data_IF_732161774331
#
_entry.id   IF_732161774331
#
_cell.length_a   1.000
_cell.length_b   1.000
_cell.length_c   1.000
_cell.angle_alpha   90.00
_cell.angle_beta   90.00
_cell.angle_gamma   90.00
#
_symmetry.space_group_name_H-M   'P 1'
#
loop_
_entity.id
_entity.type
_entity.pdbx_description
1 polymer ?
#
# COMPACT_ATOMS: atom_id res chain seq x y z
N UNK A 1 15.56 17.21 -0.64
CA UNK A 1 16.01 16.42 -1.80
C UNK A 1 14.79 14.98 -1.83
N UNK A 2 13.79 14.78 -1.05
CA UNK A 2 12.38 13.80 -0.65
C UNK A 2 11.84 13.71 -1.42
N UNK A 3 11.16 15.23 -1.68
CA UNK A 3 9.98 15.35 -2.48
C UNK A 3 9.90 14.32 -3.99
N UNK A 4 10.93 14.27 -4.55
CA UNK A 4 11.47 13.75 -5.56
C UNK A 4 10.63 11.77 -5.88
N UNK A 5 11.42 11.85 -4.53
CA UNK A 5 11.11 10.36 -3.90
C UNK A 5 9.65 9.98 -4.04
N UNK A 6 8.72 11.14 -3.37
CA UNK A 6 7.59 11.08 -3.18
C UNK A 6 6.62 11.06 -4.11
N UNK A 7 6.84 11.96 -5.50
CA UNK A 7 6.69 11.97 -6.46
C UNK A 7 6.72 11.27 -7.35
N UNK A 8 7.44 9.97 -7.49
CA UNK A 8 8.05 8.83 -8.09
C UNK A 8 6.95 7.93 -7.87
N UNK A 9 7.01 7.66 -6.07
CA UNK A 9 6.61 7.00 -5.78
C UNK A 9 4.92 6.90 -5.84
N UNK A 10 4.50 7.72 -5.60
CA UNK A 10 2.95 8.67 -5.94
C UNK A 10 2.43 8.37 -7.75
N UNK A 11 3.25 8.49 -8.59
CA UNK A 11 2.97 8.43 -10.20
C UNK A 11 2.93 7.03 -10.25
N UNK A 12 4.17 6.40 -9.67
CA UNK A 12 4.33 4.85 -9.78
C UNK A 12 2.61 3.94 -9.36
N UNK A 13 2.71 4.15 -8.17
CA UNK A 13 1.28 3.79 -7.11
C UNK A 13 0.01 4.20 -7.77
N UNK A 14 0.04 5.16 -8.28
CA UNK A 14 -1.58 5.81 -8.95
C UNK A 14 -1.90 5.06 -10.96
N UNK A 15 -0.73 4.65 -11.33
CA UNK A 15 -0.78 3.71 -12.22
C UNK A 15 -0.89 2.22 -12.51
N UNK A 16 -0.57 1.66 -10.70
CA UNK A 16 -0.84 0.23 -10.76
C UNK A 16 -2.34 0.20 -10.37
N UNK A 17 -3.32 1.43 -9.77
CA UNK A 17 -4.18 1.47 -9.34
C UNK A 17 -5.27 1.87 -10.64
N UNK A 18 -4.81 2.56 -11.35
CA UNK A 18 -5.98 2.62 -12.45
C UNK A 18 -5.94 1.99 -13.53
N UNK A 19 -4.85 0.64 -13.26
CA UNK A 19 -5.15 -1.08 -13.74
C UNK A 19 -5.63 -2.12 -13.08
N UNK A 20 -5.79 -1.39 -12.06
CA UNK A 20 -6.52 -2.39 -10.68
C UNK A 20 -8.13 -2.76 -11.63
N UNK A 21 -7.91 -4.27 -11.62
CA UNK A 21 -9.65 -4.56 -12.17
C UNK A 21 -10.33 -6.08 -11.00
N UNK A 22 -10.21 -6.00 -9.75
CA UNK A 22 -10.46 -6.96 -8.92
C UNK A 22 -10.16 -8.26 -9.06
N UNK A 23 -9.54 -8.73 -10.21
CA UNK A 23 -9.23 -10.18 -10.58
C UNK A 23 -8.21 -10.64 -9.71
N UNK A 24 -8.23 -11.91 -9.45
CA UNK A 24 -7.07 -12.62 -8.76
C UNK A 24 -5.57 -12.76 -10.21
N UNK A 25 -6.43 -13.21 -11.31
CA UNK A 25 -5.47 -13.15 -12.25
C UNK A 25 -4.53 -11.86 -13.04
N UNK A 26 -5.09 -10.75 -12.37
CA UNK A 26 -4.40 -9.18 -12.66
C UNK A 26 -2.76 -8.86 -11.78
N UNK A 27 -1.92 -8.34 -11.89
CA UNK A 27 -0.93 -8.82 -11.33
C UNK A 27 -1.25 -6.92 -10.83
N UNK A 28 -1.41 -6.17 -11.07
CA UNK A 28 -1.72 -4.97 -10.52
C UNK A 28 -2.46 -5.26 -9.48
N UNK A 29 -3.52 -6.17 -9.53
CA UNK A 29 -5.28 -5.91 -8.67
C UNK A 29 -4.44 -6.63 -7.16
N UNK A 30 -3.79 -8.17 -7.40
CA UNK A 30 -2.29 -8.90 -6.55
C UNK A 30 -1.37 -7.86 -5.66
N UNK A 31 -0.80 -7.19 -6.73
CA UNK A 31 0.08 -6.19 -5.82
C UNK A 31 -0.46 -5.22 -5.26
N UNK A 32 -1.62 -4.36 -5.05
CA UNK A 32 -2.44 -4.14 -4.60
C UNK A 32 -2.67 -4.18 -3.43
N UNK A 33 -3.52 -5.74 -3.74
CA UNK A 33 -4.24 -6.29 -2.83
C UNK A 33 -2.95 -6.78 -1.45
N UNK A 34 -2.35 -7.34 -1.81
CA UNK A 34 -0.85 -7.45 -1.08
C UNK A 34 -0.21 -6.65 -0.13
N UNK A 35 0.11 -5.38 -1.11
CA UNK A 35 -0.05 -4.07 -0.40
C UNK A 35 -0.69 -3.48 0.91
N UNK A 36 -1.67 -3.32 0.55
CA UNK A 36 -2.80 -3.14 1.53
C UNK A 36 -3.23 -4.34 2.78
N UNK A 37 -2.88 -5.12 2.64
CA UNK A 37 -3.16 -6.12 3.70
C UNK A 37 -1.52 -6.19 3.92
N UNK A 38 -0.24 -6.22 3.73
CA UNK A 38 1.25 -5.94 4.51
C UNK A 38 1.02 -4.88 5.34
N UNK A 39 0.50 -3.92 4.75
CA UNK A 39 0.89 -2.33 5.41
C UNK A 39 -0.44 -1.81 5.92
N UNK A 40 -1.57 -2.13 6.06
CA UNK A 40 -2.65 -1.95 6.61
C UNK A 40 -3.44 -0.34 6.05
N UNK A 41 -3.26 -0.41 5.53
CA UNK A 41 -3.56 1.13 4.22
C UNK A 41 -4.79 0.73 3.14
N UNK A 42 -5.64 1.66 2.99
CA UNK A 42 -6.54 1.85 1.84
C UNK A 42 -6.34 2.64 0.82
N UNK A 43 -6.31 2.41 -0.47
CA UNK A 43 -6.18 3.94 -1.07
C UNK A 43 -4.98 4.11 -1.24
N UNK A 44 -4.80 5.38 -2.15
CA UNK A 44 -3.29 6.36 -2.41
C UNK A 44 -3.23 6.89 -0.96
N UNK A 45 -3.79 7.97 -1.08
CA UNK A 45 -3.96 8.75 0.53
C UNK A 45 -5.36 8.50 1.10
N UNK A 46 -6.44 7.80 0.87
CA UNK A 46 -7.37 6.95 1.65
C UNK A 46 -8.10 6.82 0.93
N UNK A 47 -9.05 5.54 1.32
CA UNK A 47 -9.73 4.83 1.05
C UNK A 47 -10.90 5.35 -0.13
N UNK A 48 -10.82 7.10 0.06
CA UNK A 48 -11.94 7.19 -1.44
C UNK A 48 -11.29 7.78 -2.67
N UNK A 49 -10.15 7.45 -2.79
CA UNK A 49 -9.03 7.41 -3.72
C UNK A 49 -10.16 6.80 -5.30
N UNK A 50 -10.38 5.07 -4.05
CA UNK A 50 -11.01 4.33 -5.39
C UNK A 50 -12.02 5.05 -6.01
N UNK A 51 -12.71 5.90 -5.69
CA UNK A 51 -13.63 6.93 -6.35
C UNK A 51 -13.18 7.02 -8.13
N UNK A 52 -12.30 7.23 -8.07
CA UNK A 52 -11.39 7.96 -8.99
C UNK A 52 -11.25 6.94 -10.18
N UNK A 53 -10.67 5.36 -9.55
CA UNK A 53 -10.47 4.45 -10.59
C UNK A 53 -11.93 3.74 -11.83
N UNK A 54 -11.52 3.94 -12.76
CA UNK A 54 -12.36 2.87 -13.58
C UNK A 54 -12.95 1.89 -13.28
N UNK A 55 -12.66 0.52 -12.32
CA UNK A 55 -13.10 -0.03 -11.40
C UNK A 55 -14.27 0.07 -10.76
N UNK A 56 -13.99 1.15 -9.95
CA UNK A 56 -14.91 1.32 -8.89
C UNK A 56 -16.49 2.04 -9.42
N UNK A 57 -16.32 2.87 -10.59
CA UNK A 57 -17.22 3.88 -11.65
C UNK A 57 -17.97 2.05 -12.37
N UNK A 58 -17.33 1.25 -12.53
CA UNK A 58 -17.56 0.53 -13.39
C UNK A 58 -18.72 -1.00 -12.27
N UNK A 59 -17.97 -1.07 -11.52
CA UNK A 59 -18.35 -2.08 -10.28
C UNK A 59 -20.27 -1.53 -9.52
N UNK A 60 -19.95 -0.39 -9.46
CA UNK A 60 -21.61 0.49 -9.10
C UNK A 60 -21.83 0.03 -7.45
N UNK A 61 -21.18 -0.80 -6.83
CA UNK A 61 -21.39 -1.56 -5.75
C UNK A 61 -20.83 -0.77 -4.48
N UNK A 62 -20.48 0.56 -4.90
CA UNK A 62 -19.49 1.60 -4.01
C UNK A 62 -18.53 1.27 -2.94
N UNK A 63 -17.90 0.08 -3.09
CA UNK A 63 -17.28 -0.96 -2.52
C UNK A 63 -15.78 -0.69 -2.74
N UNK A 64 -15.10 -0.70 -2.15
CA UNK A 64 -13.38 -0.51 -2.16
C UNK A 64 -13.25 -2.26 -1.93
N UNK A 65 -11.85 -2.33 -2.44
CA UNK A 65 -11.40 -3.88 -2.47
C UNK A 65 -11.37 -4.35 -0.62
N UNK A 66 -11.73 -6.19 -0.62
CA UNK A 66 -11.43 -6.49 0.24
C UNK A 66 -10.60 -6.34 1.65
N UNK A 67 -9.18 -6.59 0.67
CA UNK A 67 -7.99 -5.84 0.94
C UNK A 67 -7.88 -4.72 1.68
N UNK A 68 -8.65 -3.75 1.68
CA UNK A 68 -8.70 -2.36 2.59
C UNK A 68 -9.00 -3.02 4.14
N UNK A 69 -9.91 -4.03 4.44
CA UNK A 69 -10.68 -4.57 5.22
C UNK A 69 -9.59 -4.71 6.69
N UNK A 70 -10.04 -4.30 7.65
CA UNK A 70 -9.12 -4.52 9.13
C UNK A 70 -9.37 -5.68 9.25
N UNK A 71 -8.24 -6.53 9.91
CA UNK A 71 -8.32 -8.12 10.20
C UNK A 71 -9.45 -8.51 11.81
N UNK A 72 -9.67 -7.58 12.19
CA UNK A 72 -10.60 -7.97 13.55
C UNK A 72 -12.03 -7.73 12.77
N UNK A 73 -12.45 -7.53 11.71
CA UNK A 73 -13.74 -7.18 11.28
C UNK A 73 -14.21 -8.61 10.25
N UNK A 74 -15.18 -9.37 10.66
CA UNK A 74 -15.31 -10.79 10.50
C UNK A 74 -16.10 -10.62 9.37
N UNK A 75 -17.05 -9.84 9.14
CA UNK A 75 -17.74 -9.36 7.79
C UNK A 75 -17.30 -8.70 7.04
N UNK A 76 -16.09 -7.83 6.97
CA UNK A 76 -15.77 -6.64 6.11
C UNK A 76 -15.96 -7.00 4.59
N UNK A 77 -16.92 -5.89 3.83
CA UNK A 77 -17.28 -6.28 2.35
C UNK A 77 -16.45 -5.39 1.77
N UNK A 78 -15.82 -4.45 2.32
CA UNK A 78 -14.42 -3.46 1.52
C UNK A 78 -16.04 -1.68 1.58
N UNK A 79 -17.71 -2.15 1.96
CA UNK A 79 -18.42 -0.91 1.75
C UNK A 79 -17.57 0.46 2.31
N UNK A 80 -18.14 1.08 1.61
CA UNK A 80 -17.77 2.56 1.68
C UNK A 80 -18.91 3.33 2.56
N UNK A 81 -19.81 2.32 3.08
CA UNK A 81 -20.63 2.89 4.06
C UNK A 81 -20.09 2.73 5.80
N UNK A 82 -19.28 1.88 5.94
CA UNK A 82 -19.28 1.56 7.28
C UNK A 82 -17.36 2.17 6.78
N UNK A 83 -16.74 3.09 6.88
CA UNK A 83 -15.15 3.49 6.85
C UNK A 83 -15.13 2.97 7.65
N UNK A 84 -15.52 2.95 9.48
CA UNK A 84 -14.41 2.55 10.43
C UNK A 84 -14.20 1.19 10.25
N UNK A 85 -14.44 0.15 9.29
CA UNK A 85 -14.08 -1.13 8.70
C UNK A 85 -12.70 -1.37 7.82
N UNK A 86 -12.33 0.32 7.30
CA UNK A 86 -11.50 0.34 6.69
C UNK A 86 -9.79 0.71 7.23
N UNK A 87 -8.94 0.48 6.83
CA UNK A 87 -7.57 1.21 6.80
C UNK A 87 -8.08 2.83 7.06
N UNK A 88 -7.80 3.30 7.63
CA UNK A 88 -7.63 5.02 7.52
C UNK A 88 -6.82 5.38 6.98
N UNK A 89 -5.14 4.67 6.96
CA UNK A 89 -4.42 4.97 6.02
C UNK A 89 -4.15 5.27 4.63
N UNK A 90 -3.76 5.98 4.13
CA UNK A 90 -3.37 5.76 2.61
C UNK A 90 -1.86 5.22 2.67
N UNK A 91 -1.75 4.14 1.05
CA UNK A 91 -0.87 3.59 1.44
C UNK A 91 0.60 4.14 0.82
N UNK A 92 0.51 5.45 0.45
CA UNK A 92 2.19 6.13 -0.29
C UNK A 92 3.22 6.49 0.60
N UNK A 93 1.82 6.88 1.90
CA UNK A 93 2.76 7.51 3.14
C UNK A 93 3.42 6.25 3.69
N UNK A 94 2.72 5.07 3.59
CA UNK A 94 3.21 3.80 4.38
C UNK A 94 4.62 3.00 3.39
N UNK A 95 4.33 3.26 2.20
CA UNK A 95 5.27 2.57 0.50
C UNK A 95 6.44 3.52 1.39
N UNK A 96 6.28 4.82 1.17
CA UNK A 96 7.52 5.97 1.27
C UNK A 96 8.52 5.81 2.95
N UNK A 97 7.37 5.49 3.95
CA UNK A 97 8.17 5.32 5.28
C UNK A 97 8.92 4.03 5.16
N UNK A 98 8.28 2.80 4.63
CA UNK A 98 9.23 1.52 4.66
C UNK A 98 9.91 1.30 3.55
N UNK A 99 10.17 2.31 2.46
CA UNK A 99 11.24 3.01 1.77
C UNK A 99 12.51 3.27 2.52
N UNK A 100 12.01 4.22 2.86
CA UNK A 100 13.11 5.06 3.77
C UNK A 100 13.83 4.25 5.24
N UNK A 101 12.89 3.42 6.08
CA UNK A 101 13.33 2.67 6.98
C UNK A 101 14.53 1.53 6.19
N UNK A 102 14.00 0.82 4.82
CA UNK A 102 14.88 -0.39 4.04
C UNK A 102 16.76 0.65 3.95
N UNK A 103 16.46 2.09 3.28
CA UNK A 103 17.50 2.78 2.88
C UNK A 103 18.33 3.19 4.18
N UNK A 104 17.47 3.66 5.65
CA UNK A 104 18.26 3.73 6.62
C UNK A 104 19.27 2.58 7.60
N UNK A 105 18.20 1.49 7.30
CA UNK A 105 18.80 -0.17 7.54
C UNK A 105 19.69 -0.31 6.80
N UNK A 106 19.87 -0.21 5.78
CA UNK A 106 21.38 0.19 4.22
C UNK A 106 22.49 0.51 5.16
N UNK A 107 22.08 1.99 5.70
CA UNK A 107 23.48 2.91 5.86
C UNK A 107 23.46 2.91 7.61
N UNK A 108 23.09 1.39 7.87
CA UNK A 108 23.16 1.42 9.81
C UNK A 108 24.53 0.97 9.90
N UNK A 109 25.84 0.99 10.24
CA UNK A 109 26.95 1.04 10.71
C UNK A 109 26.72 -0.39 11.81
N UNK A 110 25.92 -0.73 12.67
CA UNK A 110 25.38 -2.08 12.81
C UNK A 110 25.21 -2.73 12.36
N UNK A 111 24.49 -3.26 10.86
CA UNK A 111 24.24 -3.98 9.76
C UNK A 111 25.28 -4.06 9.34
N UNK A 112 26.28 -2.69 8.74
CA UNK A 112 27.77 -2.94 8.25
C UNK A 112 28.56 -4.22 9.00
N UNK A 113 28.57 -3.99 10.27
CA UNK A 113 29.64 -4.43 11.07
C UNK A 113 29.09 -5.95 11.14
N UNK A 114 27.79 -6.20 10.96
CA UNK A 114 27.80 -7.81 10.89
C UNK A 114 27.18 -8.66 9.57
N UNK A 115 27.44 -7.56 8.49
CA UNK A 115 27.75 -8.58 7.05
C UNK A 115 29.11 -8.39 7.29
N UNK A 116 29.98 -7.16 7.22
CA UNK A 116 31.28 -7.68 7.28
C UNK A 116 32.28 -8.27 8.36
N UNK A 117 31.52 -8.84 9.13
CA UNK A 117 31.80 -9.99 10.09
C UNK A 117 33.43 -9.81 10.61
N UNK A 118 33.56 -8.79 11.57
CA UNK A 118 34.32 -8.59 12.56
C UNK A 118 35.28 -9.64 13.02
N UNK A 119 36.16 -10.40 11.89
CA UNK A 119 37.59 -10.99 12.97
C UNK A 119 38.56 -10.33 12.54
N UNK A 120 38.42 -9.44 13.73
CA UNK A 120 39.84 -8.06 14.06
C UNK A 120 39.65 -8.78 15.70
N UNK A 121 40.80 -10.27 15.28
CA UNK A 121 41.36 -10.85 16.77
C UNK A 121 42.00 -11.34 16.18
#
# INVERSE_FOLDING_TARGET
>A
MDTKVEDQVNHSIQKVYDEYNGTNTDAPSRAIDYVQRQLHCCGIHNYSDWRNTRWFKESRNNSVPVSCCKPNISNCTGTMSRPGDLYPEGCEALVVKKLKEIMMRGHDPAYELLVTGATYA
#
